data_IF_789416225870
#
_entry.id   IF_789416225870
#
_cell.length_a   1.000
_cell.length_b   1.000
_cell.length_c   1.000
_cell.angle_alpha   90.00
_cell.angle_beta   90.00
_cell.angle_gamma   90.00
#
_symmetry.space_group_name_H-M   'P 1'
#
loop_
_entity.id
_entity.type
_entity.pdbx_description
1 polymer ?
#
# COMPACT_ATOMS: atom_id res chain seq x y z
N UNK A 1 -1.70 -2.87 -10.02
CA UNK A 1 -1.14 -2.27 -9.65
C UNK A 1 -0.90 -1.55 -8.45
N UNK A 2 0.41 -1.69 -7.83
CA UNK A 2 0.89 -1.08 -6.52
C UNK A 2 1.90 0.20 -6.87
N UNK A 3 1.51 1.37 -5.79
CA UNK A 3 2.18 2.66 -5.60
C UNK A 3 2.32 3.37 -4.54
N UNK A 4 3.41 4.18 -4.96
CA UNK A 4 3.84 4.73 -2.88
C UNK A 4 5.19 3.82 -2.36
N UNK A 5 4.79 4.04 -0.99
CA UNK A 5 5.91 3.66 0.12
C UNK A 5 5.33 1.84 0.41
N UNK A 6 6.22 1.02 0.58
CA UNK A 6 5.56 -0.37 0.96
C UNK A 6 4.84 -0.08 2.40
N UNK A 7 4.01 -1.36 2.52
CA UNK A 7 3.08 -1.73 3.48
C UNK A 7 2.91 -3.31 3.75
N UNK A 8 2.63 -3.61 4.65
CA UNK A 8 2.70 -4.81 5.13
C UNK A 8 1.35 -5.33 4.41
N UNK A 9 0.78 -6.26 4.14
CA UNK A 9 -0.07 -6.70 3.27
C UNK A 9 -0.61 -6.39 2.10
N UNK A 10 0.61 -5.47 1.16
CA UNK A 10 0.34 -5.51 -0.40
C UNK A 10 0.01 -6.78 -1.44
N UNK A 11 0.72 -7.82 -1.26
CA UNK A 11 1.10 -8.91 -1.64
C UNK A 11 -0.88 -9.47 -1.04
N UNK A 12 -0.92 -9.15 0.07
CA UNK A 12 -2.33 -10.34 0.41
C UNK A 12 -3.41 -9.52 -0.38
N UNK A 13 -3.69 -8.12 -0.51
CA UNK A 13 -4.66 -7.34 -1.77
C UNK A 13 -4.40 -7.78 -2.78
N UNK A 14 -3.02 -7.99 -3.17
CA UNK A 14 -3.26 -8.64 -5.12
C UNK A 14 -4.07 -9.78 -5.26
N UNK A 15 -3.35 -10.76 -3.77
CA UNK A 15 -3.76 -11.91 -3.98
C UNK A 15 -5.19 -12.55 -4.11
N UNK A 16 -6.26 -11.59 -2.79
CA UNK A 16 -7.35 -11.61 -2.62
C UNK A 16 -8.29 -10.79 -4.16
N UNK A 17 -7.24 -9.84 -4.98
CA UNK A 17 -8.10 -9.61 -5.97
C UNK A 17 -8.42 -10.57 -6.97
N UNK A 18 -6.66 -11.37 -7.39
CA UNK A 18 -6.84 -12.28 -8.15
C UNK A 18 -7.56 -13.19 -8.19
N UNK A 19 -7.88 -13.99 -7.00
CA UNK A 19 -8.74 -15.19 -6.14
C UNK A 19 -10.10 -14.59 -6.37
N UNK A 20 -10.49 -13.54 -5.90
CA UNK A 20 -11.92 -12.74 -6.42
C UNK A 20 -12.13 -13.11 -7.48
N UNK A 21 -11.22 -11.97 -8.24
CA UNK A 21 -11.71 -12.06 -10.20
C UNK A 21 -11.89 -13.41 -10.71
N UNK A 22 -10.73 -14.44 -10.28
CA UNK A 22 -10.54 -15.29 -10.99
C UNK A 22 -11.79 -16.52 -10.65
N UNK A 23 -12.18 -16.90 -9.40
CA UNK A 23 -12.94 -17.66 -9.02
C UNK A 23 -14.34 -17.94 -8.48
N UNK A 24 -14.65 -16.08 -8.58
CA UNK A 24 -15.95 -15.37 -8.39
C UNK A 24 -16.63 -14.83 -9.77
N UNK A 25 -15.72 -14.39 -10.18
CA UNK A 25 -16.29 -13.34 -11.42
C UNK A 25 -15.76 -14.58 -12.77
N UNK A 26 -15.28 -14.92 -12.98
CA UNK A 26 -14.59 -15.78 -14.23
C UNK A 26 -13.43 -15.17 -14.86
N UNK A 27 -12.91 -14.04 -14.93
CA UNK A 27 -12.15 -13.42 -15.13
C UNK A 27 -10.72 -13.90 -15.26
N UNK A 28 -10.47 -14.10 -16.31
CA UNK A 28 -9.15 -14.89 -16.97
C UNK A 28 -7.53 -14.24 -17.02
N UNK A 29 -8.26 -12.79 -18.11
CA UNK A 29 -6.82 -12.39 -18.10
C UNK A 29 -6.61 -11.35 -17.25
N UNK A 30 -5.68 -11.34 -15.92
CA UNK A 30 -5.34 -10.11 -15.59
C UNK A 30 -3.71 -10.02 -15.44
N UNK A 31 -3.87 -8.88 -15.31
CA UNK A 31 -2.35 -7.92 -15.45
C UNK A 31 -2.04 -7.20 -14.15
N UNK A 32 -1.07 -7.85 -13.54
CA UNK A 32 -0.13 -7.08 -12.76
C UNK A 32 1.25 -5.97 -13.67
N UNK A 33 0.51 -4.99 -13.73
CA UNK A 33 1.43 -3.66 -14.35
C UNK A 33 2.48 -3.32 -12.72
N UNK A 34 4.05 -3.58 -13.46
CA UNK A 34 4.20 -3.68 -12.49
C UNK A 34 4.57 -1.92 -12.28
N UNK A 35 5.55 -1.76 -11.01
CA UNK A 35 6.54 -0.38 -10.80
C UNK A 35 5.38 0.97 -10.32
N UNK A 36 4.39 0.87 -10.53
CA UNK A 36 3.00 1.91 -10.33
C UNK A 36 2.62 2.34 -11.64
N UNK A 37 2.34 3.62 -11.46
CA UNK A 37 2.42 4.52 -13.00
C UNK A 37 3.20 4.64 -13.98
N UNK A 38 4.90 3.93 -13.99
CA UNK A 38 5.90 4.10 -14.28
C UNK A 38 5.31 2.98 -15.64
N UNK A 39 4.78 1.74 -14.83
CA UNK A 39 4.60 0.29 -15.93
C UNK A 39 3.59 1.02 -16.86
N UNK A 40 2.68 2.03 -16.44
CA UNK A 40 1.75 2.40 -17.44
C UNK A 40 2.14 3.30 -18.80
N UNK A 41 3.58 4.14 -18.31
CA UNK A 41 4.87 4.53 -19.52
C UNK A 41 5.24 3.61 -20.15
N UNK A 42 4.89 3.49 -21.58
CA UNK A 42 6.08 2.61 -22.75
C UNK A 42 7.43 3.34 -22.29
N UNK A 43 7.85 4.59 -22.29
CA UNK A 43 9.35 5.04 -22.52
C UNK A 43 9.77 4.33 -21.54
N UNK A 44 9.35 3.25 -20.51
CA UNK A 44 9.97 2.62 -18.98
C UNK A 44 10.37 1.41 -19.61
N UNK A 45 9.70 1.02 -20.68
CA UNK A 45 10.26 -0.76 -21.23
C UNK A 45 9.56 -1.71 -20.68
N UNK A 46 8.71 -1.41 -19.64
CA UNK A 46 7.72 -2.59 -18.77
C UNK A 46 6.76 -3.54 -19.07
N UNK A 47 7.15 -4.82 -18.88
CA UNK A 47 5.73 -5.42 -19.55
C UNK A 47 5.07 -6.04 -18.45
N UNK A 48 3.68 -5.53 -18.43
CA UNK A 48 2.52 -6.70 -17.87
C UNK A 48 2.71 -7.70 -16.95
N UNK A 49 3.04 -8.27 -16.09
CA UNK A 49 2.86 -9.70 -15.70
C UNK A 49 1.55 -10.17 -16.01
N UNK A 50 1.59 -11.01 -16.22
CA UNK A 50 -0.05 -12.60 -16.05
C UNK A 50 0.15 -12.69 -14.70
N UNK A 51 -1.36 -12.28 -14.06
CA UNK A 51 -1.15 -12.99 -13.16
C UNK A 51 -2.15 -13.89 -13.00
N UNK A 52 -2.56 -14.90 -12.25
CA UNK A 52 -3.25 -16.08 -11.98
C UNK A 52 -3.21 -16.67 -10.54
N UNK A 53 -4.01 -17.73 -10.14
CA UNK A 53 -3.81 -18.34 -8.36
C UNK A 53 -2.63 -18.78 -8.24
N UNK A 54 -1.91 -19.20 -8.90
CA UNK A 54 -0.69 -20.43 -8.83
C UNK A 54 0.29 -19.01 -8.50
N UNK A 55 0.64 -18.54 -9.40
CA UNK A 55 1.28 -17.02 -9.88
C UNK A 55 1.03 -16.19 -8.17
N UNK A 56 0.43 -16.50 -7.35
CA UNK A 56 -0.28 -15.76 -6.12
C UNK A 56 -0.10 -16.36 -4.72
N UNK A 57 0.08 -17.94 -5.30
CA UNK A 57 -0.46 -18.60 -4.13
C UNK A 57 0.56 -18.48 -2.92
N UNK A 58 1.72 -18.19 -2.55
CA UNK A 58 2.46 -17.78 -1.83
C UNK A 58 2.62 -16.28 -1.49
N UNK A 59 2.73 -15.23 -2.18
CA UNK A 59 3.07 -14.10 -2.26
C UNK A 59 2.97 -13.67 -0.66
N UNK A 60 1.77 -13.66 0.08
CA UNK A 60 1.66 -13.32 1.19
C UNK A 60 2.25 -13.52 2.18
N UNK A 61 3.17 -14.63 2.03
CA UNK A 61 4.71 -14.87 3.08
C UNK A 61 5.61 -14.14 2.77
N UNK A 62 5.61 -13.32 1.84
CA UNK A 62 6.66 -12.33 1.14
C UNK A 62 6.57 -10.93 1.63
N UNK A 63 7.42 -10.16 2.63
CA UNK A 63 6.93 -8.59 2.46
C UNK A 63 7.77 -8.00 0.98
N UNK A 64 6.69 -6.66 1.00
CA UNK A 64 6.76 -5.60 0.00
C UNK A 64 5.22 -6.37 -1.06
N UNK A 65 5.98 -6.06 -2.44
CA UNK A 65 4.89 -6.33 -3.39
C UNK A 65 5.69 -6.98 -4.91
N UNK A 66 4.99 -8.22 -5.08
CA UNK A 66 5.40 -8.98 -6.64
C UNK A 66 5.71 -8.03 -7.61
N UNK A 67 4.65 -7.04 -7.51
CA UNK A 67 4.73 -6.38 -8.71
C UNK A 67 5.59 -4.85 -8.59
N UNK A 68 6.18 -4.82 -7.21
CA UNK A 68 6.95 -3.74 -7.69
C UNK A 68 6.49 -2.00 -7.36
N UNK A 69 6.77 -1.24 -6.83
CA UNK A 69 6.21 0.09 -6.75
C UNK A 69 7.04 0.93 -7.02
N UNK A 70 6.38 2.29 -7.47
CA UNK A 70 7.18 3.92 -7.47
C UNK A 70 6.61 4.96 -7.13
N UNK A 71 6.82 5.56 -7.41
CA UNK A 71 6.43 7.14 -6.22
C UNK A 71 6.84 7.95 -7.96
N UNK A 72 5.75 9.33 -8.10
CA UNK A 72 5.77 10.13 -9.08
C UNK A 72 4.44 9.77 -10.13
N UNK A 73 4.24 11.34 -10.20
CA UNK A 73 2.74 10.90 -11.69
C UNK A 73 3.96 10.86 -12.78
N UNK A 74 2.86 10.06 -13.54
CA UNK A 74 2.85 9.74 -14.83
C UNK A 74 1.39 10.97 -15.92
N UNK A 75 1.84 10.94 -16.97
CA UNK A 75 0.75 11.97 -17.97
C UNK A 75 -0.17 10.75 -18.12
N UNK A 76 -1.36 11.08 -17.36
CA UNK A 76 -2.72 10.23 -17.52
C UNK A 76 -3.19 10.26 -19.24
N UNK A 77 -2.99 10.79 -20.07
CA UNK A 77 -3.09 10.56 -21.65
C UNK A 77 -2.62 9.21 -22.11
N UNK A 78 -0.97 9.47 -21.70
CA UNK A 78 -0.09 8.36 -21.85
C UNK A 78 -0.42 7.18 -21.57
N UNK A 79 -0.94 7.25 -19.70
CA UNK A 79 -1.28 5.93 -19.27
C UNK A 79 -2.38 5.48 -19.46
N UNK A 80 -3.71 6.13 -20.26
CA UNK A 80 -4.82 5.70 -20.80
C UNK A 80 -4.38 5.34 -21.96
N UNK A 81 -3.84 5.64 -22.99
CA UNK A 81 -3.31 5.02 -24.03
C UNK A 81 -2.98 3.78 -24.08
N UNK A 82 -2.12 3.50 -22.82
CA UNK A 82 -1.26 2.04 -22.46
C UNK A 82 -2.78 1.50 -21.55
N UNK A 83 -3.69 1.56 -21.08
CA UNK A 83 -5.08 0.47 -21.24
C UNK A 83 -5.63 0.27 -21.91
N UNK A 84 -5.95 1.34 -23.07
CA UNK A 84 -6.40 0.70 -24.32
C UNK A 84 -5.42 -0.09 -25.28
N UNK A 85 -4.41 0.04 -25.27
CA UNK A 85 -3.44 -0.76 -26.06
C UNK A 85 -3.78 -2.48 -25.41
N UNK A 86 -3.55 -2.32 -24.06
CA UNK A 86 -3.62 -3.80 -23.26
C UNK A 86 -5.33 -4.27 -23.27
N UNK A 87 -6.09 -3.67 -23.76
CA UNK A 87 -7.95 -3.93 -23.76
C UNK A 87 -8.04 -4.08 -22.31
N UNK A 88 -7.43 -3.24 -21.31
CA UNK A 88 -8.27 -3.09 -20.09
C UNK A 88 -9.23 -2.47 -19.60
N UNK A 89 -10.16 -3.27 -18.73
CA UNK A 89 -11.24 -2.20 -18.95
C UNK A 89 -11.79 -2.52 -17.22
N UNK A 90 -10.67 -2.79 -16.48
CA UNK A 90 -11.07 -2.19 -15.14
C UNK A 90 -9.51 -2.05 -14.35
N UNK A 91 -9.21 -1.29 -13.50
CA UNK A 91 -7.61 -0.81 -13.00
C UNK A 91 -8.07 -0.69 -11.76
N UNK A 92 -7.27 -1.22 -10.77
CA UNK A 92 -6.91 -1.39 -9.13
C UNK A 92 -5.59 -0.61 -9.26
N UNK A 93 -5.92 0.54 -8.17
CA UNK A 93 -4.75 1.34 -8.24
C UNK A 93 -4.60 1.32 -6.78
N UNK A 94 -3.64 0.14 -5.92
CA UNK A 94 -3.16 0.39 -4.62
C UNK A 94 -2.35 0.76 -4.44
N UNK A 95 -2.48 2.11 -3.42
CA UNK A 95 -1.42 3.00 -2.83
C UNK A 95 -2.45 4.39 -1.94
N UNK A 96 -1.69 4.68 -1.52
CA UNK A 96 -1.57 6.05 -0.18
C UNK A 96 -2.40 7.54 -1.71
N UNK A 97 -2.54 8.63 -0.70
CA UNK A 97 -3.19 9.64 -1.27
C UNK A 97 -2.78 9.99 -3.13
N UNK A 98 -1.36 10.34 -3.23
CA UNK A 98 -0.74 10.64 -4.72
C UNK A 98 -1.47 9.33 -5.76
N UNK A 99 -1.41 8.13 -4.99
CA UNK A 99 -1.91 7.08 -5.85
C UNK A 99 -3.40 7.42 -6.10
N UNK A 100 -4.44 7.72 -5.12
CA UNK A 100 -5.39 7.52 -5.17
C UNK A 100 -5.93 9.50 -6.51
N UNK A 101 -4.26 10.40 -6.34
CA UNK A 101 -5.00 11.71 -6.99
C UNK A 101 -5.06 10.81 -8.15
N UNK A 102 -3.43 10.61 -8.78
CA UNK A 102 -3.64 9.92 -9.86
C UNK A 102 -4.24 8.72 -10.67
N UNK A 103 -4.88 7.63 -9.44
CA UNK A 103 -6.23 7.64 -10.30
C UNK A 103 -7.39 8.19 -10.68
N UNK A 104 -7.65 9.34 -9.76
CA UNK A 104 -8.77 10.09 -10.15
C UNK A 104 -8.32 11.11 -11.98
N UNK A 105 -7.09 10.96 -11.92
CA UNK A 105 -7.02 11.30 -13.04
C UNK A 105 -6.36 11.10 -14.31
N UNK A 106 -6.36 9.61 -14.37
CA UNK A 106 -6.37 8.85 -15.39
C UNK A 106 -8.05 8.69 -15.08
N UNK A 107 -9.13 8.50 -14.13
CA UNK A 107 -9.98 8.29 -14.96
C UNK A 107 -10.92 9.46 -15.32
N UNK A 108 -10.59 10.49 -14.74
CA UNK A 108 -10.95 12.18 -15.04
C UNK A 108 -10.97 11.73 -16.97
N UNK A 109 -9.68 11.41 -17.34
CA UNK A 109 -8.93 11.43 -19.03
C UNK A 109 -9.82 10.31 -19.50
N UNK A 110 -10.15 9.22 -18.98
CA UNK A 110 -11.04 7.88 -19.54
C UNK A 110 -12.36 8.39 -19.90
N UNK A 111 -13.29 9.37 -19.46
CA UNK A 111 -14.19 10.11 -19.22
C UNK A 111 -14.30 10.66 -20.70
N UNK A 112 -13.22 11.71 -19.98
CA UNK A 112 -13.38 13.05 -21.40
C UNK A 112 -12.89 12.13 -23.19
N UNK A 113 -12.75 10.93 -22.69
CA UNK A 113 -11.91 10.14 -23.91
C UNK A 113 -13.06 9.33 -24.37
N UNK A 114 -14.83 8.77 -23.74
CA UNK A 114 -15.67 8.00 -23.38
C UNK A 114 -15.20 6.08 -23.61
N UNK A 115 -14.11 6.63 -22.69
CA UNK A 115 -13.33 4.83 -23.23
C UNK A 115 -14.43 3.76 -21.92
N UNK A 116 -14.74 2.90 -21.92
CA UNK A 116 -15.33 1.82 -21.00
C UNK A 116 -14.74 1.12 -20.09
N UNK A 117 -13.56 2.02 -19.39
CA UNK A 117 -12.72 1.67 -18.80
C UNK A 117 -12.96 2.15 -16.69
N UNK A 118 -13.21 1.07 -16.11
CA UNK A 118 -13.60 1.62 -14.44
C UNK A 118 -11.96 1.57 -13.98
N UNK A 119 -11.78 2.82 -13.32
CA UNK A 119 -10.65 2.89 -11.96
C UNK A 119 -11.38 2.75 -10.66
N UNK A 120 -10.56 2.02 -10.19
CA UNK A 120 -10.63 1.79 -8.48
C UNK A 120 -10.05 1.53 -7.65
N UNK A 121 -9.94 2.74 -7.17
CA UNK A 121 -8.56 3.09 -6.02
C UNK A 121 -9.22 2.18 -4.54
N UNK A 122 -7.54 1.46 -3.94
CA UNK A 122 -7.38 0.87 -3.05
C UNK A 122 -6.41 1.96 -1.91
N UNK A 123 -7.02 2.03 -0.56
CA UNK A 123 -6.29 3.03 -0.30
C UNK A 123 -5.35 2.35 1.13
N UNK A 124 -4.02 2.47 0.82
CA UNK A 124 -3.29 1.67 1.43
C UNK A 124 -2.34 3.49 2.48
N UNK A 125 -2.35 3.23 3.30
CA UNK A 125 -1.40 3.94 4.56
C UNK A 125 -1.32 2.83 5.30
N UNK A 126 -0.07 3.18 6.44
CA UNK A 126 0.91 2.14 7.36
C UNK A 126 0.05 2.65 8.58
N UNK A 127 0.03 4.18 8.51
CA UNK A 127 -0.47 5.06 9.49
C UNK A 127 -1.72 5.32 10.21
N UNK A 128 -2.45 4.83 9.45
CA UNK A 128 -4.44 4.52 9.61
C UNK A 128 -5.12 6.01 9.87
N UNK A 129 -4.64 6.85 9.13
CA UNK A 129 -5.24 8.29 8.74
C UNK A 129 -5.88 8.59 7.97
N UNK A 130 -6.56 7.82 7.43
CA UNK A 130 -7.80 8.03 6.29
C UNK A 130 -9.12 8.29 7.08
N UNK A 131 -9.59 9.40 6.67
CA UNK A 131 -11.07 9.49 6.66
C UNK A 131 -11.89 8.34 6.23
N UNK A 132 -13.16 8.34 6.94
CA UNK A 132 -13.96 7.20 7.08
C UNK A 132 -13.56 5.88 6.91
N UNK A 133 -12.34 5.52 7.26
CA UNK A 133 -11.71 4.19 7.05
C UNK A 133 -11.20 3.80 8.55
N UNK A 134 -11.99 2.85 9.17
CA UNK A 134 -11.35 2.55 10.83
C UNK A 134 -10.30 2.04 10.93
N UNK A 135 -9.95 1.31 10.12
CA UNK A 135 -8.30 0.41 10.11
C UNK A 135 -8.23 0.34 8.59
N UNK A 136 -6.83 0.60 8.17
CA UNK A 136 -5.83 0.33 7.22
C UNK A 136 -5.06 -0.89 7.44
N UNK A 137 -4.85 -1.68 6.02
CA UNK A 137 -4.18 -2.83 6.72
C UNK A 137 -2.44 -2.49 6.83
N UNK A 138 -1.79 -3.38 7.33
CA UNK A 138 -0.93 -3.43 7.77
C UNK A 138 -0.19 -2.25 8.63
N UNK A 139 -1.44 -1.40 9.36
CA UNK A 139 -1.22 -0.84 10.72
C UNK A 139 -0.81 -1.67 12.12
N UNK A 140 -2.02 -2.82 12.21
CA UNK A 140 -1.68 -3.28 13.43
C UNK A 140 -0.59 -4.33 13.61
N UNK A 141 0.21 -4.68 12.18
CA UNK A 141 1.43 -5.33 12.07
C UNK A 141 2.35 -4.31 12.26
N UNK A 142 2.61 -3.16 12.09
CA UNK A 142 3.55 -2.16 12.43
C UNK A 142 3.33 -2.04 14.07
N UNK A 143 1.80 -1.77 14.77
CA UNK A 143 1.90 -1.62 16.40
C UNK A 143 2.49 -3.00 16.10
N UNK A 144 1.98 -4.23 16.07
CA UNK A 144 2.83 -5.01 16.60
C UNK A 144 4.21 -5.32 16.78
N UNK A 145 4.92 -4.98 15.76
CA UNK A 145 6.28 -4.89 15.42
C UNK A 145 6.86 -3.97 16.34
N UNK A 146 6.31 -2.77 16.45
CA UNK A 146 6.76 -2.36 17.27
C UNK A 146 6.29 -2.59 18.92
N UNK A 147 5.80 -3.16 19.32
CA UNK A 147 5.89 -3.33 21.06
C UNK A 147 7.20 -4.59 21.42
N UNK A 148 7.73 -5.54 20.40
CA UNK A 148 9.28 -5.81 21.06
C UNK A 148 10.24 -5.14 20.49
N UNK A 149 9.92 -3.92 19.60
CA UNK A 149 11.15 -3.31 20.36
C UNK A 149 11.21 -1.79 21.33
N UNK A 150 9.76 -1.49 21.53
CA UNK A 150 9.32 -0.96 22.72
C UNK A 150 10.23 -1.78 24.03
N UNK A 151 9.58 -2.97 24.45
CA UNK A 151 9.86 -3.86 25.39
C UNK A 151 12.04 -4.24 25.60
N UNK A 152 12.19 -4.45 23.72
CA UNK A 152 13.71 -4.48 24.26
C UNK A 152 14.43 -3.11 25.01
N UNK A 153 13.88 -1.85 24.07
CA UNK A 153 14.61 -0.37 24.61
C UNK A 153 14.33 -0.83 26.19
N UNK A 154 12.96 -0.83 26.50
CA UNK A 154 12.53 -0.75 28.44
C UNK A 154 13.68 -1.57 28.99
N UNK A 155 13.48 -2.96 28.55
CA UNK A 155 15.26 -3.39 29.45
C UNK A 155 16.08 -3.39 29.79
N UNK A 156 16.75 -2.44 28.76
CA UNK A 156 17.92 -1.83 28.67
C UNK A 156 17.99 -1.11 29.28
N UNK A 157 16.71 0.18 28.69
CA UNK A 157 16.71 1.06 30.30
C UNK A 157 16.97 0.62 31.23
N UNK A 158 16.06 -0.19 31.88
CA UNK A 158 16.08 -0.65 33.25
C UNK A 158 17.36 -1.44 33.56
N UNK A 159 18.22 -1.90 33.07
CA UNK A 159 19.38 -2.52 33.15
C UNK A 159 20.71 -1.24 33.28
N UNK A 160 20.62 -0.44 33.00
CA UNK A 160 21.50 0.93 33.23
C UNK A 160 21.00 1.81 34.48
N UNK A 161 22.16 2.53 34.55
CA UNK A 161 21.77 3.57 35.81
C UNK A 161 21.55 5.08 35.33
N UNK A 162 19.96 5.45 35.46
CA UNK A 162 19.47 6.44 35.07
C UNK A 162 19.53 6.36 33.41
N UNK A 163 19.01 5.32 33.23
CA UNK A 163 19.14 4.51 31.73
C UNK A 163 17.57 5.19 31.38
N UNK A 164 17.71 5.68 29.86
CA UNK A 164 16.71 6.62 28.78
C UNK A 164 16.42 5.63 27.92
N UNK A 165 15.37 4.47 27.77
CA UNK A 165 15.23 4.32 26.22
C UNK A 165 14.03 5.32 25.53
N UNK A 166 14.62 5.89 24.24
CA UNK A 166 13.67 5.96 23.36
C UNK A 166 13.67 5.41 22.03
N UNK A 167 12.50 5.14 21.17
CA UNK A 167 12.12 4.90 20.04
C UNK A 167 11.19 5.59 19.48
N UNK A 168 11.86 5.74 17.90
CA UNK A 168 11.20 6.60 17.20
C UNK A 168 9.80 5.99 16.67
N UNK A 169 8.33 5.96 16.23
CA UNK A 169 8.07 5.30 15.36
C UNK A 169 7.68 6.15 13.86
N UNK A 170 7.37 5.41 13.31
CA UNK A 170 6.31 5.76 11.77
C UNK A 170 5.16 6.17 12.24
N UNK A 171 4.80 7.01 11.55
CA UNK A 171 3.34 7.49 12.11
C UNK A 171 3.35 9.02 10.78
N UNK A 172 4.35 9.86 10.22
CA UNK A 172 4.12 11.08 10.03
C UNK A 172 3.35 12.28 10.80
N UNK A 173 2.38 12.57 9.88
CA UNK A 173 2.00 13.43 10.92
C UNK A 173 0.68 12.82 11.61
N UNK A 174 0.22 11.93 11.63
CA UNK A 174 -0.12 10.89 12.99
C UNK A 174 0.35 10.35 13.51
N UNK A 175 0.01 10.41 14.74
CA UNK A 175 0.30 9.72 15.93
C UNK A 175 -0.42 8.28 16.38
N UNK A 176 -0.91 7.48 15.67
CA UNK A 176 -1.65 6.50 15.88
C UNK A 176 -0.55 4.81 15.93
N UNK A 177 0.44 5.16 15.49
CA UNK A 177 0.71 4.27 15.44
C UNK A 177 1.63 3.94 17.15
N UNK A 178 2.31 4.78 17.20
CA UNK A 178 3.24 5.51 18.54
C UNK A 178 2.16 5.25 20.39
N UNK A 179 0.79 5.55 19.50
CA UNK A 179 -0.43 5.85 20.30
C UNK A 179 -0.55 4.49 20.84
N UNK A 180 -1.29 3.29 19.95
CA UNK A 180 -1.55 1.95 19.82
C UNK A 180 -0.29 0.82 20.53
N UNK A 181 0.62 1.31 19.97
CA UNK A 181 2.13 0.16 20.43
C UNK A 181 2.26 0.65 22.74
N UNK A 182 2.01 1.89 22.05
CA UNK A 182 2.54 2.58 23.85
C UNK A 182 1.31 2.34 24.61
N UNK A 183 0.28 2.02 24.35
CA UNK A 183 -1.19 1.09 24.68
C UNK A 183 -0.67 0.01 25.29
N UNK A 184 -0.19 -1.03 24.30
CA UNK A 184 -0.22 -2.14 23.71
C UNK A 184 0.70 -2.81 24.93
N UNK A 185 2.20 -2.13 24.89
CA UNK A 185 2.92 -2.85 25.82
C UNK A 185 3.16 -2.10 27.05
N UNK A 186 2.12 -1.46 27.82
CA UNK A 186 2.05 -0.76 29.11
C UNK A 186 3.24 -0.09 29.86
N UNK A 187 4.38 -0.45 29.20
CA UNK A 187 5.62 -0.28 30.20
C UNK A 187 6.44 1.20 29.35
N UNK A 188 5.40 1.98 28.83
CA UNK A 188 5.67 3.07 28.09
C UNK A 188 5.47 4.54 29.23
N UNK A 189 6.85 5.23 29.70
CA UNK A 189 5.86 5.99 30.56
C UNK A 189 6.01 7.73 29.92
N UNK A 190 6.11 7.96 28.01
CA UNK A 190 5.88 9.21 27.69
C UNK A 190 5.93 8.63 26.09
N UNK A 191 4.32 8.88 25.73
CA UNK A 191 4.44 8.78 24.27
C UNK A 191 4.04 10.39 24.00
N UNK A 192 5.18 10.75 22.53
CA UNK A 192 5.22 12.10 22.27
C UNK A 192 4.95 11.73 20.50
N UNK A 193 3.61 12.64 20.57
CA UNK A 193 3.17 12.58 18.88
C UNK A 193 3.08 13.95 18.42
N UNK A 194 3.42 13.86 16.84
CA UNK A 194 3.10 15.66 17.01
C UNK A 194 1.81 16.11 16.89
N UNK A 195 1.99 17.84 17.53
CA UNK A 195 0.85 18.80 17.71
C UNK A 195 0.81 19.71 16.19
N UNK A 196 0.07 19.52 15.10
CA UNK A 196 0.04 20.27 14.12
C UNK A 196 0.49 22.26 14.90
#
# INVERSE_FOLDING_TARGET
MTCGGLCPGLNNVIKGLVQVLWFDYGVRNIFGIPYGYRGLNPAYGYSPMILNPDVVDAIQEDGGTILGSSRGNQDAKVMVDTLMRLNINVLFCIGGDGTLRGAHDIAEEIKKRHQPISVIGIPKTIDNDLNLIDRTFGFETAVLSATDVITSAHNEANGAFNGLGLVKLMGRDSGFIAAYAALATTVVNICLVRSE
#
